data_IF_595966222602
#
_entry.id   IF_595966222602
#
_cell.length_a   1.000
_cell.length_b   1.000
_cell.length_c   1.000
_cell.angle_alpha   90.00
_cell.angle_beta   90.00
_cell.angle_gamma   90.00
#
_symmetry.space_group_name_H-M   'P 1'
#
loop_
_entity.id
_entity.type
_entity.pdbx_description
1 polymer ?
#
# COMPACT_ATOMS: atom_id res chain seq x y z
N UNK A 1 7.79 -20.95 5.59
CA UNK A 1 8.23 -19.06 4.75
C UNK A 1 7.59 -19.30 3.94
N UNK A 2 6.76 -18.01 4.10
CA UNK A 2 6.12 -16.88 3.20
C UNK A 2 6.91 -16.91 1.96
N UNK A 3 6.13 -16.84 0.32
CA UNK A 3 6.50 -16.53 -0.92
C UNK A 3 7.31 -14.91 -0.46
N UNK A 4 8.68 -14.61 -0.77
CA UNK A 4 8.93 -13.51 -0.98
C UNK A 4 7.89 -12.19 -1.76
N UNK A 5 7.31 -11.36 -1.16
CA UNK A 5 6.43 -10.83 -1.87
C UNK A 5 7.55 -9.74 -3.01
N UNK A 6 6.78 -10.42 -4.15
CA UNK A 6 6.61 -9.44 -5.74
C UNK A 6 6.34 -7.98 -5.99
N UNK A 7 7.41 -7.65 -5.65
CA UNK A 7 6.68 -6.16 -5.55
C UNK A 7 6.59 -5.14 -6.94
N UNK A 8 7.21 -6.06 -8.38
CA UNK A 8 6.75 -5.82 -9.35
C UNK A 8 5.72 -5.90 -9.63
N UNK A 9 4.88 -7.21 -9.64
CA UNK A 9 3.64 -7.81 -9.47
C UNK A 9 2.74 -6.68 -8.86
N UNK A 10 2.97 -6.34 -7.46
CA UNK A 10 2.27 -5.25 -6.60
C UNK A 10 2.06 -3.94 -7.35
N UNK A 11 3.25 -3.46 -8.29
CA UNK A 11 2.99 -2.14 -8.65
C UNK A 11 2.26 -2.54 -10.28
N UNK A 12 2.40 -3.65 -10.49
CA UNK A 12 1.56 -3.71 -12.23
C UNK A 12 0.30 -3.73 -11.48
N UNK A 13 -0.22 -4.52 -10.88
CA UNK A 13 -1.73 -4.96 -10.50
C UNK A 13 -1.93 -3.02 -9.96
N UNK A 14 -1.77 -2.62 -9.39
CA UNK A 14 -1.89 -1.01 -8.58
C UNK A 14 -1.77 0.10 -10.10
N UNK A 15 -0.92 -0.15 -11.08
CA UNK A 15 -1.04 0.43 -12.16
C UNK A 15 -2.05 0.22 -12.98
N UNK A 16 -2.43 -0.92 -13.07
CA UNK A 16 -3.81 -1.96 -14.03
C UNK A 16 -5.05 -1.17 -13.00
N UNK A 17 -5.46 -0.92 -11.92
CA UNK A 17 -6.34 -0.19 -11.30
C UNK A 17 -6.83 1.02 -11.00
N UNK A 18 -5.71 2.05 -11.16
CA UNK A 18 -5.43 2.89 -11.57
C UNK A 18 -6.52 3.49 -12.56
N UNK A 19 -6.69 2.62 -13.67
CA UNK A 19 -8.26 3.18 -14.71
C UNK A 19 -7.70 4.08 -15.48
N UNK A 20 -6.01 4.10 -15.99
CA UNK A 20 -5.38 5.39 -16.57
C UNK A 20 -6.07 5.38 -17.75
N UNK A 21 -6.66 4.80 -18.92
CA UNK A 21 -7.34 4.53 -19.62
C UNK A 21 -6.57 5.34 -20.98
N UNK A 22 -6.75 6.86 -21.76
CA UNK A 22 -5.58 7.13 -22.40
C UNK A 22 -4.38 8.12 -22.23
N UNK A 23 -4.22 8.25 -20.72
CA UNK A 23 -3.41 9.18 -20.13
C UNK A 23 -1.84 8.58 -20.75
N UNK A 24 -1.60 9.89 -20.57
CA UNK A 24 -0.04 9.65 -21.03
C UNK A 24 1.48 8.74 -20.15
N UNK A 25 1.80 8.12 -20.58
CA UNK A 25 3.01 7.33 -19.90
C UNK A 25 3.45 8.14 -18.50
N UNK A 26 3.37 9.69 -18.66
CA UNK A 26 4.09 10.34 -17.44
C UNK A 26 3.06 10.38 -16.95
N UNK A 27 1.69 10.99 -17.18
CA UNK A 27 0.40 10.93 -16.14
C UNK A 27 0.24 9.77 -15.26
N UNK A 28 0.40 8.43 -15.68
CA UNK A 28 0.30 7.28 -15.89
C UNK A 28 0.92 6.92 -14.17
N UNK A 29 2.83 7.00 -14.89
CA UNK A 29 3.66 7.05 -13.66
C UNK A 29 3.14 8.27 -12.44
N UNK A 30 2.90 9.15 -13.04
CA UNK A 30 2.35 10.38 -11.31
C UNK A 30 1.30 9.37 -10.82
N UNK A 31 -0.03 9.10 -11.14
CA UNK A 31 -0.95 8.88 -10.64
C UNK A 31 -0.48 7.07 -10.00
N UNK A 32 0.45 6.50 -10.58
CA UNK A 32 1.02 4.78 -9.77
C UNK A 32 1.81 5.38 -8.89
N UNK A 33 2.46 6.48 -9.09
CA UNK A 33 3.48 6.93 -7.87
C UNK A 33 2.27 7.36 -6.40
N UNK A 34 1.53 8.67 -6.62
CA UNK A 34 0.39 8.93 -5.88
C UNK A 34 -0.15 7.82 -5.05
N UNK A 35 -0.65 7.20 -5.76
CA UNK A 35 -1.74 5.56 -5.86
C UNK A 35 -0.51 4.75 -4.78
N UNK A 36 0.55 4.79 -4.91
CA UNK A 36 1.11 3.80 -3.90
C UNK A 36 1.88 4.23 -2.90
N UNK A 37 2.23 5.94 -2.79
CA UNK A 37 2.13 6.49 -1.41
C UNK A 37 1.36 6.79 -0.50
N UNK A 38 0.16 6.67 -0.91
CA UNK A 38 -1.22 6.60 -0.26
C UNK A 38 -1.11 5.32 0.51
N UNK A 39 -1.04 4.15 -0.38
CA UNK A 39 -1.43 3.10 0.12
C UNK A 39 -0.15 2.46 1.21
N UNK A 40 0.70 2.78 1.00
CA UNK A 40 2.00 2.33 1.94
C UNK A 40 1.38 3.40 3.11
N UNK A 41 1.09 4.49 3.30
CA UNK A 41 0.62 5.62 4.44
C UNK A 41 -0.14 4.53 4.97
N UNK A 42 -1.24 3.94 3.73
CA UNK A 42 -2.45 2.89 4.80
C UNK A 42 -2.09 2.39 5.82
N UNK A 43 -0.86 1.49 4.82
CA UNK A 43 -0.55 0.57 5.71
C UNK A 43 0.07 0.68 6.96
N UNK A 44 0.91 2.06 7.22
CA UNK A 44 1.94 2.09 8.31
C UNK A 44 0.74 2.42 9.44
N UNK A 45 -0.42 3.19 8.70
CA UNK A 45 -1.36 2.98 9.76
C UNK A 45 -2.08 2.54 10.75
N UNK A 46 -2.10 1.28 9.68
CA UNK A 46 -2.50 0.07 10.29
C UNK A 46 -1.70 -0.64 11.06
N UNK A 47 -0.43 -0.91 10.52
CA UNK A 47 0.62 -1.38 11.52
C UNK A 47 0.02 -0.49 13.14
N UNK A 48 0.34 0.98 12.79
CA UNK A 48 0.19 1.29 14.04
C UNK A 48 -0.43 1.48 14.89
N UNK A 49 -2.08 0.60 14.60
CA UNK A 49 -3.09 0.70 15.08
C UNK A 49 -3.50 -0.30 15.63
N UNK A 50 -2.53 -1.50 15.39
CA UNK A 50 -2.74 -2.93 15.48
C UNK A 50 -1.66 -2.75 16.77
N UNK A 51 -0.43 -2.25 16.61
CA UNK A 51 0.51 -2.49 17.89
C UNK A 51 -0.32 -1.54 18.68
N UNK A 52 -0.65 -0.84 19.13
CA UNK A 52 -1.04 0.21 19.85
C UNK A 52 -2.36 -0.59 20.44
N UNK A 53 -3.29 -1.45 19.90
CA UNK A 53 -3.98 -2.16 20.33
C UNK A 53 -3.74 -3.72 20.96
N UNK A 54 -3.00 -4.45 20.66
CA UNK A 54 -1.98 -5.25 21.53
C UNK A 54 -1.20 -4.39 22.90
N UNK A 55 -0.48 -3.19 22.55
CA UNK A 55 -0.49 -3.09 23.88
C UNK A 55 -1.33 -2.63 25.14
N UNK A 56 -2.42 -1.99 24.31
CA UNK A 56 -3.59 -1.66 25.01
C UNK A 56 -4.02 -3.26 26.02
N UNK A 57 -4.11 -4.00 25.31
CA UNK A 57 -4.56 -5.20 25.66
C UNK A 57 -3.24 -5.54 26.76
N UNK A 58 -2.01 -5.71 26.55
CA UNK A 58 -1.14 -6.39 27.37
C UNK A 58 -1.12 -5.49 28.88
N UNK A 59 -1.47 -4.33 28.55
CA UNK A 59 -1.76 -3.33 29.97
C UNK A 59 -3.14 -3.72 30.68
N UNK A 60 -4.13 -4.32 30.28
CA UNK A 60 -4.63 -4.76 30.80
C UNK A 60 -4.87 -6.58 31.45
N UNK A 61 -3.74 -7.46 30.79
CA UNK A 61 -3.73 -8.44 31.34
C UNK A 61 -2.73 -8.53 32.90
#
# INVERSE_FOLDING_TARGET
MGEPIDLTQQALNALASSGLGNDSPAEAFVIGYQTGWQQAIDLCIEIETQLNKEDLKNAQA
#
